data_IF_422033710225
#
_entry.id   IF_422033710225
#
_cell.length_a   1.000
_cell.length_b   1.000
_cell.length_c   1.000
_cell.angle_alpha   90.00
_cell.angle_beta   90.00
_cell.angle_gamma   90.00
#
_symmetry.space_group_name_H-M   'P 1'
#
loop_
_entity.id
_entity.type
_entity.pdbx_description
1 polymer ?
#
# COMPACT_ATOMS: atom_id res chain seq x y z
N UNK A 1 9.12 -57.67 -30.86
CA UNK A 1 9.30 -56.77 -31.09
C UNK A 1 8.53 -55.65 -29.92
N UNK A 2 9.38 -55.00 -28.66
CA UNK A 2 8.29 -54.32 -27.02
C UNK A 2 8.62 -52.88 -27.78
N UNK A 3 7.51 -52.78 -27.64
CA UNK A 3 6.75 -51.54 -27.92
C UNK A 3 7.22 -50.73 -26.74
N UNK A 4 8.08 -49.34 -26.97
CA UNK A 4 8.15 -48.79 -25.57
C UNK A 4 7.01 -47.84 -25.26
N UNK A 5 6.20 -47.67 -24.82
CA UNK A 5 5.52 -46.30 -24.20
C UNK A 5 6.16 -45.57 -23.57
N UNK A 6 6.31 -44.38 -23.62
CA UNK A 6 7.07 -43.50 -23.22
C UNK A 6 5.53 -42.84 -22.92
N UNK A 7 5.51 -42.94 -21.36
CA UNK A 7 4.42 -42.18 -20.66
C UNK A 7 4.86 -40.84 -20.42
N UNK A 8 4.58 -39.77 -21.35
CA UNK A 8 5.10 -38.36 -20.99
C UNK A 8 4.11 -37.85 -19.50
N UNK A 9 4.34 -37.88 -18.67
CA UNK A 9 3.64 -37.20 -17.58
C UNK A 9 3.92 -35.84 -17.88
N UNK A 10 3.30 -35.10 -17.69
CA UNK A 10 3.13 -33.56 -18.13
C UNK A 10 2.86 -33.29 -16.89
N UNK A 11 3.82 -32.58 -16.28
CA UNK A 11 4.13 -31.93 -14.99
C UNK A 11 3.29 -30.31 -15.19
N UNK A 12 1.93 -30.34 -14.64
CA UNK A 12 1.46 -28.65 -14.60
C UNK A 12 2.15 -28.20 -13.23
N UNK A 13 2.95 -27.34 -13.37
CA UNK A 13 3.21 -26.44 -12.84
C UNK A 13 1.99 -25.78 -12.43
N UNK A 14 1.33 -25.27 -11.61
CA UNK A 14 0.61 -24.64 -11.25
C UNK A 14 1.59 -23.56 -10.23
N UNK A 15 1.83 -22.35 -11.04
CA UNK A 15 2.61 -21.42 -10.17
C UNK A 15 1.40 -20.96 -9.80
N UNK A 16 1.25 -20.66 -8.48
CA UNK A 16 0.62 -19.74 -7.32
C UNK A 16 1.44 -18.74 -7.15
N UNK A 17 1.00 -17.93 -8.37
CA UNK A 17 1.46 -16.25 -8.17
C UNK A 17 0.88 -15.38 -7.40
N UNK A 18 1.05 -15.58 -6.07
CA UNK A 18 0.59 -14.61 -5.13
C UNK A 18 1.56 -13.13 -5.50
N UNK A 19 0.73 -12.34 -5.85
CA UNK A 19 0.92 -11.13 -6.43
C UNK A 19 1.94 -10.39 -4.89
N UNK A 20 2.93 -10.78 -4.50
CA UNK A 20 3.19 -10.23 -3.06
C UNK A 20 3.83 -8.35 -3.98
N UNK A 21 3.14 -7.41 -2.90
CA UNK A 21 3.19 -5.96 -3.55
C UNK A 21 4.89 -6.14 -3.05
N UNK A 22 6.02 -5.66 -4.01
CA UNK A 22 6.85 -5.26 -3.08
C UNK A 22 7.33 -4.13 -2.57
N UNK A 23 6.27 -3.18 -3.49
CA UNK A 23 6.69 -1.23 -2.67
C UNK A 23 5.59 -1.39 -1.26
N UNK A 24 5.47 -2.17 -0.38
CA UNK A 24 4.96 -2.01 0.74
C UNK A 24 5.01 -0.91 1.40
N UNK A 25 4.35 0.35 1.89
CA UNK A 25 4.45 1.44 2.65
C UNK A 25 5.53 1.38 3.27
N UNK A 26 5.21 0.38 4.52
CA UNK A 26 6.32 0.37 5.86
C UNK A 26 7.86 -0.26 5.14
N UNK A 27 7.54 -0.49 4.19
CA UNK A 27 9.13 -1.16 3.75
C UNK A 27 9.88 -0.08 2.77
N UNK A 28 8.88 0.50 2.51
CA UNK A 28 9.73 1.93 1.40
C UNK A 28 9.96 2.94 2.15
N UNK A 29 9.10 3.56 3.12
CA UNK A 29 9.38 4.58 3.90
C UNK A 29 8.60 4.67 5.28
N UNK A 30 9.73 3.82 6.06
CA UNK A 30 9.71 3.66 7.56
C UNK A 30 9.60 4.34 8.79
N UNK A 31 9.94 5.71 7.85
CA UNK A 31 10.13 6.99 8.74
C UNK A 31 8.55 7.54 8.75
N UNK A 32 7.97 7.54 7.94
CA UNK A 32 6.45 7.50 7.95
C UNK A 32 5.47 6.83 8.53
N UNK A 33 5.63 5.38 8.08
CA UNK A 33 4.93 4.24 8.30
C UNK A 33 5.42 3.32 9.14
N UNK A 34 4.48 2.84 10.33
CA UNK A 34 4.88 2.17 11.64
C UNK A 34 3.72 1.05 11.40
N UNK A 35 4.28 -0.03 11.89
CA UNK A 35 3.32 -1.20 12.13
C UNK A 35 3.21 -1.37 13.44
N UNK A 36 1.82 -1.41 14.20
CA UNK A 36 1.25 -1.29 14.92
C UNK A 36 0.99 -2.80 15.54
N UNK A 37 0.72 -3.52 14.75
CA UNK A 37 -0.17 -5.01 14.56
C UNK A 37 0.17 -5.48 13.61
N UNK A 38 0.36 -7.24 13.39
CA UNK A 38 0.52 -8.07 12.21
C UNK A 38 0.29 -9.11 12.75
N UNK A 39 -0.24 -9.53 11.92
CA UNK A 39 -1.12 -11.30 12.18
C UNK A 39 -1.52 -11.59 10.99
N UNK A 40 -2.04 -13.14 11.06
CA UNK A 40 -3.02 -13.63 10.24
C UNK A 40 -3.82 -12.94 9.19
N UNK A 41 -4.33 -12.12 10.05
CA UNK A 41 -6.03 -11.57 9.21
C UNK A 41 -5.48 -10.40 9.35
N UNK A 42 -4.82 -9.49 10.00
CA UNK A 42 -5.19 -8.14 9.98
C UNK A 42 -3.44 -7.34 9.82
N UNK A 43 -3.53 -6.02 9.38
CA UNK A 43 -1.84 -5.31 9.52
C UNK A 43 -2.50 -3.93 9.59
N UNK A 44 -2.30 -3.23 10.66
CA UNK A 44 -2.48 -2.34 11.43
C UNK A 44 -1.21 -1.51 11.33
N UNK A 45 -1.38 -0.31 10.78
CA UNK A 45 -0.38 0.85 10.53
C UNK A 45 -0.46 2.23 10.82
N UNK A 46 0.33 3.08 11.57
CA UNK A 46 0.02 4.10 12.02
C UNK A 46 1.33 5.12 10.81
N UNK A 47 0.69 6.03 10.35
CA UNK A 47 1.44 7.29 9.56
C UNK A 47 0.75 8.38 9.82
N UNK A 48 2.99 9.14 10.03
CA UNK A 48 2.64 10.22 10.74
C UNK A 48 3.57 10.90 9.51
N UNK A 49 2.76 12.05 8.71
CA UNK A 49 3.50 13.03 7.95
C UNK A 49 3.56 14.42 8.56
N UNK A 50 5.24 15.01 9.09
CA UNK A 50 5.21 16.29 9.10
C UNK A 50 5.20 17.54 8.03
N UNK A 51 4.66 18.33 8.55
CA UNK A 51 4.64 19.78 7.26
C UNK A 51 5.84 19.37 6.25
N UNK A 52 5.62 19.26 4.79
CA UNK A 52 6.69 18.97 4.21
C UNK A 52 6.92 17.33 3.70
N UNK A 53 6.49 16.85 4.57
CA UNK A 53 7.14 15.26 4.66
C UNK A 53 6.46 14.78 3.44
N UNK A 54 7.33 14.11 2.54
CA UNK A 54 6.98 13.21 1.52
C UNK A 54 7.45 11.67 1.93
N UNK A 55 6.32 10.52 1.43
CA UNK A 55 6.60 9.04 1.62
C UNK A 55 7.35 8.82 0.02
N UNK A 56 7.72 7.96 0.02
CA UNK A 56 8.25 7.23 -1.17
C UNK A 56 6.96 6.32 -2.42
N UNK A 57 6.93 6.52 -3.88
CA UNK A 57 5.93 5.41 -4.38
C UNK A 57 5.79 4.64 -3.84
N UNK A 58 4.76 4.00 -3.37
CA UNK A 58 4.53 2.52 -2.70
C UNK A 58 3.30 1.77 -3.19
N UNK A 59 2.77 0.95 -2.64
CA UNK A 59 1.84 -0.32 -3.30
C UNK A 59 1.31 -0.58 -2.39
N UNK A 60 -0.28 -0.88 -1.48
CA UNK A 60 -1.02 -1.29 -0.68
C UNK A 60 -2.31 -1.60 -0.89
N UNK A 61 -2.59 -2.75 -0.60
CA UNK A 61 -3.87 -3.80 -0.30
C UNK A 61 -4.96 -2.98 -0.21
N UNK A 62 -6.06 -3.27 -0.29
CA UNK A 62 -7.29 -2.44 0.19
C UNK A 62 -7.12 -2.35 1.56
N UNK A 63 -8.00 -0.97 1.74
CA UNK A 63 -8.01 -0.49 3.10
C UNK A 63 -8.47 0.25 3.76
N UNK A 64 -9.13 0.06 5.06
CA UNK A 64 -10.11 1.27 5.79
C UNK A 64 -9.35 1.83 6.38
N UNK A 65 -9.37 3.16 6.66
CA UNK A 65 -8.26 4.17 6.62
C UNK A 65 -9.09 5.15 7.53
N UNK A 66 -8.53 5.34 8.75
CA UNK A 66 -9.01 6.21 9.87
C UNK A 66 -7.90 7.43 9.85
N UNK A 67 -8.37 9.37 9.44
CA UNK A 67 -8.24 10.17 9.25
C UNK A 67 -8.18 10.87 10.75
N UNK A 68 -7.08 10.46 11.61
CA UNK A 68 -7.09 11.21 13.15
C UNK A 68 -6.98 12.60 12.83
N UNK A 69 -5.71 13.01 12.28
CA UNK A 69 -5.38 14.67 12.05
C UNK A 69 -5.72 14.14 10.39
N UNK A 70 -6.38 14.99 9.82
CA UNK A 70 -6.53 15.63 8.50
C UNK A 70 -5.26 17.13 8.30
N UNK A 71 -5.37 16.92 7.13
CA UNK A 71 -4.90 18.33 6.25
C UNK A 71 -4.88 18.35 4.53
N UNK A 72 -3.78 19.33 4.51
CA UNK A 72 -3.65 19.56 3.00
C UNK A 72 -2.72 18.20 2.52
N UNK A 73 -2.87 17.29 1.13
CA UNK A 73 -1.62 16.72 0.70
C UNK A 73 -1.59 16.79 -0.29
N UNK A 74 -0.83 16.76 -1.15
CA UNK A 74 -0.43 15.79 -3.10
C UNK A 74 -0.57 14.03 -2.72
N UNK A 75 -1.00 14.06 -4.07
CA UNK A 75 -0.97 12.16 -4.07
C UNK A 75 -0.37 12.04 -5.53
N UNK A 76 0.39 11.92 -6.03
CA UNK A 76 1.01 11.71 -7.12
C UNK A 76 0.80 10.13 -6.86
N UNK A 77 0.55 9.82 -8.71
CA UNK A 77 0.13 8.65 -9.20
C UNK A 77 1.33 8.21 -9.75
N UNK A 78 1.39 7.17 -10.41
CA UNK A 78 2.54 6.45 -11.33
C UNK A 78 2.76 6.97 -12.48
N UNK A 79 1.49 7.31 -12.98
CA UNK A 79 1.73 8.54 -14.34
C UNK A 79 1.94 9.91 -14.17
N UNK A 80 2.59 10.24 -12.83
CA UNK A 80 2.75 11.68 -12.76
C UNK A 80 2.11 12.40 -12.57
N UNK A 81 0.42 11.97 -12.72
CA UNK A 81 -0.57 12.94 -11.72
C UNK A 81 -0.14 13.26 -10.77
N UNK A 82 -0.77 14.57 -10.26
CA UNK A 82 -1.01 14.69 -8.95
C UNK A 82 -2.16 15.48 -8.57
N UNK A 83 -2.38 15.06 -7.91
CA UNK A 83 -4.30 15.35 -7.30
C UNK A 83 -3.99 15.91 -5.71
N UNK A 84 -4.44 17.18 -5.47
CA UNK A 84 -4.73 18.03 -4.15
C UNK A 84 -5.75 17.53 -3.14
N UNK A 85 -5.74 16.80 -1.81
CA UNK A 85 -6.46 16.24 -1.31
C UNK A 85 -6.55 17.19 0.68
N UNK A 86 -7.77 17.04 0.77
CA UNK A 86 -7.58 17.85 2.30
C UNK A 86 -8.56 17.19 3.26
N UNK A 87 -8.16 15.65 3.28
CA UNK A 87 -9.42 14.88 4.54
C UNK A 87 -9.30 15.87 5.70
N UNK A 88 -10.67 15.54 5.98
CA UNK A 88 -11.24 16.19 7.52
C UNK A 88 -10.05 15.38 8.69
N UNK A 89 -9.96 15.75 9.71
CA UNK A 89 -9.86 14.86 10.77
C UNK A 89 -11.09 13.96 11.53
N UNK A 90 -11.04 13.06 12.12
CA UNK A 90 -12.31 12.16 12.68
C UNK A 90 -13.29 11.77 11.13
N UNK A 91 -12.21 11.02 10.33
CA UNK A 91 -12.85 10.75 8.84
C UNK A 91 -12.66 9.31 8.67
N UNK A 92 -13.29 8.69 8.23
CA UNK A 92 -13.19 7.14 7.88
C UNK A 92 -13.43 6.87 6.36
N UNK A 93 -12.32 6.40 5.32
CA UNK A 93 -12.48 5.88 4.21
C UNK A 93 -12.29 4.93 4.26
N UNK A 94 -12.94 3.47 3.36
CA UNK A 94 -12.51 2.48 2.92
C UNK A 94 -12.26 2.20 1.16
N UNK A 95 -10.83 1.96 1.10
CA UNK A 95 -10.33 2.02 -0.14
C UNK A 95 -10.32 0.10 -0.66
N UNK A 96 -11.29 -0.16 -1.80
CA UNK A 96 -12.01 -1.71 -1.86
C UNK A 96 -10.67 -2.35 -3.13
N UNK A 97 -9.62 -1.97 -3.19
CA UNK A 97 -8.69 -1.85 -4.37
C UNK A 97 -7.42 -1.57 -3.82
N UNK A 98 -6.32 -2.36 -4.44
CA UNK A 98 -5.06 -1.72 -4.39
C UNK A 98 -4.33 -0.59 -4.92
N UNK A 99 -3.94 0.43 -4.20
CA UNK A 99 -3.84 1.38 -4.59
C UNK A 99 -2.43 1.73 -4.44
N UNK A 100 -1.58 2.73 -6.23
CA UNK A 100 0.07 2.97 -5.83
C UNK A 100 0.12 4.69 -6.27
N UNK A 101 0.78 4.68 -4.97
CA UNK A 101 1.01 6.45 -5.19
C UNK A 101 1.85 6.72 -4.42
N UNK A 102 2.31 8.26 -4.15
CA UNK A 102 3.48 8.57 -3.26
C UNK A 102 2.53 9.74 -2.90
N UNK A 103 2.70 10.26 -0.93
CA UNK A 103 1.69 11.19 -0.32
C UNK A 103 2.89 12.09 0.18
N UNK A 104 2.63 13.24 -0.07
CA UNK A 104 3.10 14.76 0.40
C UNK A 104 2.75 15.28 1.03
N UNK A 105 2.72 15.63 2.71
CA UNK A 105 2.30 17.14 3.53
C UNK A 105 2.34 18.17 2.80
N UNK A 106 1.56 19.26 2.38
CA UNK A 106 1.66 20.25 1.94
C UNK A 106 1.14 21.31 3.00
N UNK A 107 0.42 20.93 3.87
CA UNK A 107 -0.24 21.94 4.65
C UNK A 107 1.05 21.84 6.01
N UNK A 108 0.57 23.03 7.17
CA UNK A 108 1.35 23.05 8.03
C UNK A 108 1.58 22.53 9.62
N UNK A 109 0.36 21.55 9.32
CA UNK A 109 0.21 21.00 10.52
C UNK A 109 1.01 19.04 10.17
N UNK A 110 1.05 18.46 11.47
CA UNK A 110 1.28 17.00 11.34
C UNK A 110 -0.40 16.20 11.02
N UNK A 111 -0.13 15.46 10.01
CA UNK A 111 -1.54 14.10 9.56
C UNK A 111 -0.98 13.01 10.20
N UNK A 112 -2.41 12.68 10.81
CA UNK A 112 -2.25 11.28 11.43
C UNK A 112 -2.94 10.25 10.94
N UNK A 113 -3.07 9.12 10.15
CA UNK A 113 -3.40 8.66 10.07
C UNK A 113 -3.28 6.74 10.29
N UNK A 114 -4.33 6.11 10.59
CA UNK A 114 -4.59 4.66 11.21
C UNK A 114 -5.32 3.83 10.10
#
# INVERSE_FOLDING_TARGET
MKKLLISTVLLFFIACSSSDISLLPEKVSPDVYKVLLENEDIKILEVTFAPGQSDNMHEHYPATVYIVEGGKAEVTLPDGTVNEINPPSDFIVHNPKNAKHQVKNIGDNIMKII
#
